data_IF_294552149259
#
_entry.id   IF_294552149259
#
_cell.length_a   1.000
_cell.length_b   1.000
_cell.length_c   1.000
_cell.angle_alpha   90.00
_cell.angle_beta   90.00
_cell.angle_gamma   90.00
#
_symmetry.space_group_name_H-M   'P 1'
#
loop_
_entity.id
_entity.type
_entity.pdbx_description
1 polymer ?
#
# COMPACT_ATOMS: atom_id res chain seq x y z
N UNK A 1 5.57 -0.97 34.37
CA UNK A 1 5.03 -0.96 32.55
C UNK A 1 5.88 -0.29 32.20
N UNK A 2 6.30 -0.91 30.35
CA UNK A 2 7.25 -0.74 29.75
C UNK A 2 6.91 0.16 28.89
N UNK A 3 7.09 1.25 28.58
CA UNK A 3 6.37 1.87 26.95
C UNK A 3 6.70 0.80 25.65
N UNK A 4 5.55 0.69 25.32
CA UNK A 4 6.41 -0.21 24.03
C UNK A 4 7.31 0.89 23.21
N UNK A 5 8.38 0.35 22.25
CA UNK A 5 9.08 1.55 22.10
C UNK A 5 8.47 2.12 20.34
N UNK A 6 8.87 3.12 19.73
CA UNK A 6 7.54 3.58 18.88
C UNK A 6 7.76 2.55 17.19
N UNK A 7 8.70 1.75 17.50
CA UNK A 7 8.91 0.58 16.25
C UNK A 7 8.09 -0.34 16.76
N UNK A 8 6.88 -0.70 17.58
CA UNK A 8 5.97 -1.45 17.92
C UNK A 8 4.79 -1.01 17.33
N UNK A 9 4.79 -0.29 16.94
CA UNK A 9 3.23 0.82 16.53
C UNK A 9 3.39 0.91 15.40
N UNK A 10 2.14 0.84 14.62
CA UNK A 10 1.79 1.27 13.18
C UNK A 10 1.58 2.99 13.52
N UNK A 11 2.18 4.19 12.63
CA UNK A 11 2.59 5.20 12.69
C UNK A 11 0.88 5.83 12.03
N UNK A 12 0.79 6.93 11.82
CA UNK A 12 -0.48 7.39 11.28
C UNK A 12 -0.39 7.79 10.20
N UNK A 13 0.91 8.41 9.40
CA UNK A 13 1.23 8.85 8.29
C UNK A 13 1.88 8.01 7.44
N UNK A 14 0.92 7.37 6.46
CA UNK A 14 1.43 6.55 5.46
C UNK A 14 2.99 6.27 4.89
N UNK A 15 3.78 7.12 4.87
CA UNK A 15 5.41 7.29 4.56
C UNK A 15 5.61 6.93 5.70
N UNK A 16 5.64 7.24 6.95
CA UNK A 16 6.15 7.17 8.23
C UNK A 16 5.72 5.35 8.55
N UNK A 17 4.31 5.21 8.37
CA UNK A 17 4.29 3.17 7.95
C UNK A 17 4.96 2.66 6.81
N UNK A 18 5.45 3.09 5.90
CA UNK A 18 6.56 2.38 5.30
C UNK A 18 7.72 2.63 6.34
N UNK A 19 8.35 4.01 6.30
CA UNK A 19 9.99 3.95 6.92
C UNK A 19 10.33 3.20 8.32
N UNK A 20 9.18 3.33 8.98
CA UNK A 20 9.10 3.48 10.90
C UNK A 20 8.09 2.65 11.23
N UNK A 21 7.43 2.16 10.54
CA UNK A 21 6.43 1.18 10.69
C UNK A 21 6.58 0.18 11.65
N UNK A 22 5.85 -0.66 12.06
CA UNK A 22 6.13 -2.15 13.09
C UNK A 22 6.14 -3.06 11.94
N UNK A 23 6.60 -4.29 11.93
CA UNK A 23 6.66 -5.42 11.04
C UNK A 23 8.00 -5.18 10.30
N UNK A 24 8.13 -6.38 8.83
CA UNK A 24 9.23 -6.42 8.12
C UNK A 24 9.08 -5.52 6.70
N UNK A 25 9.88 -4.74 6.14
CA UNK A 25 10.28 -4.29 5.56
C UNK A 25 10.14 -5.23 4.05
N UNK A 26 9.32 -5.35 3.64
CA UNK A 26 9.41 -6.37 1.75
C UNK A 26 10.07 -6.13 0.97
N UNK A 27 10.07 -5.04 0.52
CA UNK A 27 10.38 -4.39 -0.73
C UNK A 27 9.87 -2.80 -0.66
N UNK A 28 11.30 -1.70 -0.16
CA UNK A 28 11.27 -0.21 -0.09
C UNK A 28 10.94 0.56 -1.34
N UNK A 29 10.28 1.41 -1.05
CA UNK A 29 10.29 2.64 -2.05
C UNK A 29 11.70 2.61 -3.18
N UNK A 30 11.82 2.15 -4.16
CA UNK A 30 12.81 2.77 -5.25
C UNK A 30 12.83 3.57 -6.34
N UNK A 31 11.56 4.45 -5.79
CA UNK A 31 11.16 5.45 -6.86
C UNK A 31 10.34 4.86 -7.71
N UNK A 32 10.17 4.01 -8.35
CA UNK A 32 9.88 3.10 -9.35
C UNK A 32 8.81 2.37 -9.21
N UNK A 33 7.65 2.47 -10.51
CA UNK A 33 6.41 1.36 -10.04
C UNK A 33 7.07 -0.10 -9.84
N UNK A 34 6.56 -0.60 -8.74
CA UNK A 34 6.86 -2.20 -8.30
C UNK A 34 5.91 -3.28 -8.83
N UNK A 35 6.72 -3.56 -9.87
CA UNK A 35 6.34 -4.70 -10.96
C UNK A 35 6.41 -6.39 -10.44
N UNK A 36 7.01 -6.37 -9.61
CA UNK A 36 7.37 -8.01 -9.18
C UNK A 36 7.18 -7.78 -7.74
N UNK A 37 6.07 -8.38 -7.08
CA UNK A 37 5.40 -8.38 -5.80
C UNK A 37 4.91 -10.13 -5.51
N UNK A 38 5.75 -11.38 -6.18
CA UNK A 38 5.47 -12.71 -6.22
C UNK A 38 5.54 -13.17 -4.71
N UNK A 39 5.54 -12.06 -3.90
CA UNK A 39 6.35 -12.68 -2.17
C UNK A 39 4.88 -12.08 -1.50
N UNK A 40 4.08 -11.04 -1.94
CA UNK A 40 3.04 -11.00 -1.92
C UNK A 40 1.87 -11.62 -0.42
N UNK A 41 1.51 -11.16 0.40
CA UNK A 41 0.89 -12.10 1.63
C UNK A 41 -0.50 -11.92 1.97
N UNK A 42 -2.29 -11.59 1.67
CA UNK A 42 -2.77 -11.31 2.24
C UNK A 42 -2.64 -10.60 3.47
N UNK A 43 -3.09 -9.39 4.21
CA UNK A 43 -2.65 -8.68 5.31
C UNK A 43 -1.53 -7.85 4.91
N UNK A 44 -0.52 -8.22 4.29
CA UNK A 44 0.43 -7.07 3.62
C UNK A 44 -0.05 -5.52 3.34
N UNK A 45 0.85 -4.53 3.89
CA UNK A 45 0.42 -3.34 3.44
C UNK A 45 1.23 -3.50 2.23
N UNK A 46 0.36 -2.45 1.29
CA UNK A 46 0.96 -2.37 0.13
C UNK A 46 1.07 -0.31 -0.33
N UNK A 47 1.61 0.50 0.07
CA UNK A 47 2.19 1.62 -0.27
C UNK A 47 2.05 2.58 -1.62
N UNK A 48 1.89 3.45 -1.99
CA UNK A 48 1.58 4.38 -3.43
C UNK A 48 1.76 5.98 -3.02
N UNK A 49 2.64 5.94 -3.98
CA UNK A 49 2.80 7.51 -4.57
C UNK A 49 1.83 7.78 -5.73
N UNK A 50 0.30 8.28 -5.44
CA UNK A 50 -0.80 8.14 -5.72
C UNK A 50 -0.91 10.17 -6.65
N UNK A 51 0.09 10.61 -5.86
CA UNK A 51 -0.59 11.90 -6.69
C UNK A 51 0.64 12.98 -7.09
N UNK A 52 0.48 13.06 -8.14
CA UNK A 52 1.66 14.11 -8.97
C UNK A 52 1.98 15.28 -8.34
N UNK A 53 1.73 15.92 -6.96
CA UNK A 53 1.84 17.10 -6.68
C UNK A 53 3.08 17.21 -5.71
N UNK A 54 3.51 16.36 -5.25
CA UNK A 54 4.04 16.26 -3.64
C UNK A 54 5.91 16.01 -3.94
N UNK A 55 6.17 15.49 -5.45
CA UNK A 55 7.38 15.14 -5.72
C UNK A 55 8.39 13.74 -5.12
N UNK A 56 7.83 13.10 -4.62
CA UNK A 56 7.97 11.29 -4.29
C UNK A 56 8.12 11.34 -2.81
N UNK A 57 6.03 11.60 -2.65
CA UNK A 57 6.58 10.66 -1.01
C UNK A 57 5.26 9.83 -0.94
N UNK A 58 5.37 8.84 -0.43
CA UNK A 58 4.15 7.93 -0.27
C UNK A 58 3.00 8.43 0.55
N UNK A 59 1.98 8.52 -0.13
CA UNK A 59 0.65 9.62 0.08
C UNK A 59 -0.46 8.84 0.41
N UNK A 60 -0.75 7.46 0.37
CA UNK A 60 -1.72 6.33 0.14
C UNK A 60 -0.87 4.90 0.68
N UNK A 61 -1.57 4.38 1.09
CA UNK A 61 -1.97 3.04 1.54
C UNK A 61 -2.87 2.21 1.64
N UNK A 62 -3.05 1.07 1.32
CA UNK A 62 -3.86 -0.01 1.60
C UNK A 62 -3.36 -1.36 2.49
N UNK A 63 -4.03 -2.52 2.48
CA UNK A 63 -3.90 -4.20 2.76
C UNK A 63 -4.12 -4.84 1.69
N UNK A 64 -3.21 -5.36 1.00
CA UNK A 64 -3.73 -6.99 0.10
C UNK A 64 -4.39 -7.73 0.52
N UNK A 65 -5.66 -8.11 -0.31
CA UNK A 65 -6.57 -9.18 0.02
C UNK A 65 -6.50 -10.49 -0.78
N UNK A 66 -5.68 -10.59 -1.34
CA UNK A 66 -5.12 -11.25 -2.21
C UNK A 66 -5.76 -11.94 -3.90
N UNK A 67 -5.61 -12.43 -4.57
CA UNK A 67 -5.94 -12.45 -6.03
C UNK A 67 -7.28 -12.98 -6.10
N UNK A 68 -8.10 -12.02 -7.46
CA UNK A 68 -9.31 -12.59 -7.41
C UNK A 68 -9.59 -13.43 -8.62
N UNK A 69 -10.86 -13.25 -8.75
CA UNK A 69 -11.33 -15.09 -9.68
C UNK A 69 -10.46 -14.89 -11.18
N UNK A 70 -10.19 -13.63 -11.50
CA UNK A 70 -9.26 -13.47 -12.81
C UNK A 70 -7.93 -13.53 -12.46
N UNK A 71 -7.20 -13.34 -11.30
CA UNK A 71 -5.79 -13.63 -11.10
C UNK A 71 -5.24 -12.15 -10.50
N UNK A 72 -5.71 -11.47 -10.54
CA UNK A 72 -5.18 -9.89 -10.12
C UNK A 72 -4.93 -9.52 -8.60
N UNK A 73 -4.06 -8.94 -8.49
CA UNK A 73 -3.74 -9.02 -7.10
C UNK A 73 -4.11 -7.78 -6.31
N UNK A 74 -5.59 -8.03 -5.69
CA UNK A 74 -6.59 -6.86 -4.97
C UNK A 74 -5.96 -6.30 -3.77
N UNK A 75 -6.38 -5.33 -3.15
CA UNK A 75 -6.19 -4.11 -2.33
C UNK A 75 -7.12 -3.73 -1.80
N UNK A 76 -7.39 -3.47 -0.63
CA UNK A 76 -8.42 -2.58 -0.44
C UNK A 76 -7.86 -1.44 0.52
N UNK A 77 -8.45 -0.05 0.41
CA UNK A 77 -8.09 1.28 1.08
C UNK A 77 -9.62 2.21 1.19
N UNK A 78 -9.14 3.11 2.32
CA UNK A 78 -9.83 3.98 2.39
C UNK A 78 -9.53 5.12 0.89
N UNK A 79 -10.78 6.11 0.50
CA UNK A 79 -10.46 6.33 -0.83
C UNK A 79 -11.09 7.85 -0.67
N UNK A 80 -10.90 9.21 -1.05
CA UNK A 80 -11.44 9.92 -1.11
C UNK A 80 -12.77 10.20 -2.09
N UNK A 81 -12.56 9.11 -3.50
CA UNK A 81 -13.52 9.03 -4.16
C UNK A 81 -14.81 8.90 -3.47
N UNK A 82 -14.90 7.95 -2.14
CA UNK A 82 -15.60 7.05 -1.52
C UNK A 82 -16.56 7.45 -0.58
N UNK A 83 -14.91 8.76 0.05
CA UNK A 83 -15.40 9.07 1.72
C UNK A 83 -15.20 8.06 2.53
N UNK A 84 -14.56 6.99 2.26
CA UNK A 84 -14.68 5.61 3.35
C UNK A 84 -13.52 4.84 3.13
N UNK A 85 -13.71 3.69 3.61
CA UNK A 85 -13.42 2.36 3.54
C UNK A 85 -13.82 1.66 1.97
N UNK A 86 -13.44 1.55 0.77
CA UNK A 86 -13.27 0.81 -0.32
C UNK A 86 -12.93 -0.36 -0.68
N UNK A 87 -14.08 -1.17 -0.67
CA UNK A 87 -13.69 -3.01 -1.11
C UNK A 87 -14.44 -2.57 -2.17
N UNK A 88 -13.60 -1.94 -3.75
CA UNK A 88 -13.92 -2.67 -5.23
C UNK A 88 -13.51 -1.35 -5.91
N UNK A 89 -13.76 -0.39 -7.06
CA UNK A 89 -12.61 -0.16 -8.03
C UNK A 89 -12.84 1.59 -8.02
N UNK A 90 -13.86 1.84 -7.20
CA UNK A 90 -14.24 3.50 -7.18
C UNK A 90 -13.11 4.27 -6.68
N UNK A 91 -12.84 5.29 -7.96
CA UNK A 91 -11.98 5.69 -7.98
C UNK A 91 -10.17 5.25 -8.58
N UNK A 92 -10.81 4.34 -9.51
CA UNK A 92 -9.62 3.48 -9.71
C UNK A 92 -9.50 1.62 -9.81
N UNK A 93 -9.41 1.05 -9.91
CA UNK A 93 -9.27 -0.38 -10.38
C UNK A 93 -8.04 -0.47 -9.24
N UNK A 94 -8.86 -1.58 -7.88
CA UNK A 94 -8.37 -1.70 -6.77
C UNK A 94 -7.34 -3.02 -7.28
N UNK A 95 -6.11 -3.02 -8.06
CA UNK A 95 -5.18 -3.90 -8.81
C UNK A 95 -3.86 -3.40 -8.71
N UNK A 96 -3.34 -4.20 -8.23
CA UNK A 96 -1.66 -3.81 -8.03
C UNK A 96 -0.71 -4.48 -9.06
N UNK A 97 -1.33 -4.92 -10.28
CA UNK A 97 -0.81 -5.65 -11.72
C UNK A 97 -1.29 -4.64 -12.75
N UNK A 98 -0.59 -4.27 -14.09
CA UNK A 98 -1.16 -3.78 -15.31
C UNK A 98 -0.32 -2.35 -15.44
N UNK A 99 -1.37 -1.44 -16.17
CA UNK A 99 -1.33 -0.10 -16.14
C UNK A 99 -2.10 0.73 -15.51
N UNK A 100 -3.22 0.15 -14.55
CA UNK A 100 -3.92 0.87 -14.19
C UNK A 100 -3.32 2.12 -12.93
N UNK A 101 -4.60 3.22 -12.90
CA UNK A 101 -3.84 4.06 -11.86
C UNK A 101 -3.09 3.42 -10.48
N UNK A 102 -3.66 3.04 -9.25
CA UNK A 102 -2.95 1.97 -8.56
C UNK A 102 -1.94 1.16 -8.33
N UNK A 103 -1.87 0.32 -9.91
CA UNK A 103 -0.36 -0.51 -10.40
C UNK A 103 0.40 0.68 -10.88
N UNK A 104 0.58 1.15 -11.64
CA UNK A 104 1.08 2.56 -11.46
C UNK A 104 1.67 3.39 -10.39
N UNK A 105 0.73 3.84 -9.24
CA UNK A 105 1.63 4.05 -8.80
C UNK A 105 2.11 3.70 -7.29
N UNK A 106 1.78 1.94 -7.17
CA UNK A 106 2.38 0.97 -6.76
C UNK A 106 3.79 0.93 -6.61
N UNK A 107 4.36 1.29 -5.29
CA UNK A 107 5.71 1.40 -4.68
C UNK A 107 6.77 0.47 -3.57
N UNK A 108 5.78 -0.18 -2.89
CA UNK A 108 5.83 -0.88 -1.41
C UNK A 108 5.36 -1.48 -1.04
N UNK A 109 6.42 -2.46 -0.46
CA UNK A 109 5.67 -3.64 0.70
C UNK A 109 6.11 -3.92 1.88
N UNK A 110 5.35 -3.56 2.83
CA UNK A 110 5.81 -4.12 4.35
C UNK A 110 4.61 -5.10 4.69
N UNK A 111 5.11 -6.44 5.70
CA UNK A 111 4.65 -7.46 6.24
C UNK A 111 4.38 -6.68 7.66
N UNK A 112 3.46 -6.31 8.53
CA UNK A 112 2.69 -6.10 9.84
C UNK A 112 3.64 -7.09 10.68
#
# INVERSE_FOLDING_TARGET
MSLDSASDKLPRVADEQLNSGAGHLVVGDKGSHLTSFHTLRPGDLVFFDASNRDGRAIDHDGIYVGLDGAGHARFVSSRRTAHGPTIGDAGGASVLDGSGYWAEAFRAIRQP
#
